data_IF_159779676342
#
_entry.id   IF_159779676342
#
_cell.length_a   1.000
_cell.length_b   1.000
_cell.length_c   1.000
_cell.angle_alpha   90.00
_cell.angle_beta   90.00
_cell.angle_gamma   90.00
#
_symmetry.space_group_name_H-M   'P 1'
#
loop_
_entity.id
_entity.type
_entity.pdbx_description
1 polymer ?
#
# COMPACT_ATOMS: atom_id res chain seq x y z
N UNK A 1 -7.19 -4.19 -31.12
CA UNK A 1 -6.65 -4.58 -29.96
C UNK A 1 -5.58 -5.50 -29.53
N UNK A 2 -4.05 -4.91 -29.54
CA UNK A 2 -3.20 -6.09 -29.70
C UNK A 2 -3.41 -6.59 -28.43
N UNK A 3 -2.99 -8.00 -27.87
CA UNK A 3 -2.75 -8.33 -26.63
C UNK A 3 -2.04 -7.94 -25.53
N UNK A 4 -1.08 -6.98 -25.95
CA UNK A 4 -0.15 -6.60 -24.94
C UNK A 4 -0.93 -5.22 -25.01
N UNK A 5 -1.54 -4.12 -25.49
CA UNK A 5 -2.37 -2.95 -24.60
C UNK A 5 -3.05 -3.32 -23.84
N UNK A 6 -3.54 -4.82 -23.94
CA UNK A 6 -4.10 -5.21 -22.41
C UNK A 6 -3.70 -5.24 -21.20
N UNK A 7 -2.06 -6.12 -21.57
CA UNK A 7 -1.61 -6.35 -20.33
C UNK A 7 -0.87 -4.90 -19.60
N UNK A 8 -0.53 -3.76 -20.70
CA UNK A 8 0.03 -2.81 -19.87
C UNK A 8 -1.33 -1.65 -19.67
N UNK A 9 -2.67 -2.19 -20.25
CA UNK A 9 -3.60 -1.53 -19.43
C UNK A 9 -3.81 -2.02 -18.05
N UNK A 10 -3.90 -3.31 -17.60
CA UNK A 10 -4.14 -3.68 -16.39
C UNK A 10 -2.80 -3.58 -15.65
N UNK A 11 -1.34 -3.06 -15.73
CA UNK A 11 -0.72 -3.28 -15.25
C UNK A 11 -1.00 -1.39 -14.81
N UNK A 12 -1.40 -0.74 -15.92
CA UNK A 12 -1.33 1.09 -15.62
C UNK A 12 -2.72 1.19 -14.25
N UNK A 13 -3.44 0.30 -14.85
CA UNK A 13 -4.74 0.28 -13.46
C UNK A 13 -4.69 -0.11 -12.02
N UNK A 14 -3.47 -0.94 -11.89
CA UNK A 14 -3.39 -1.87 -10.76
C UNK A 14 -2.60 -0.91 -10.11
N UNK A 15 -1.74 -0.32 -10.88
CA UNK A 15 -0.45 0.53 -10.60
C UNK A 15 -1.18 2.53 -9.88
N UNK A 16 -2.26 2.27 -10.60
CA UNK A 16 -2.78 3.39 -9.83
C UNK A 16 -3.62 3.24 -8.84
N UNK A 17 -4.06 1.87 -8.28
CA UNK A 17 -4.20 1.65 -6.77
C UNK A 17 -3.36 1.26 -5.87
N UNK A 18 -2.18 1.32 -5.99
CA UNK A 18 -0.85 1.27 -5.58
C UNK A 18 -1.08 1.73 -4.00
N UNK A 19 -1.15 3.33 -4.14
CA UNK A 19 -0.94 4.40 -2.86
C UNK A 19 -1.96 3.30 -2.02
N UNK A 20 -3.35 3.57 -2.34
CA UNK A 20 -4.45 3.56 -1.50
C UNK A 20 -4.29 1.86 -0.42
N UNK A 21 -3.68 1.05 -1.67
CA UNK A 21 -3.39 -0.64 -1.52
C UNK A 21 -2.95 -0.36 -0.03
N UNK A 22 -1.54 0.62 -0.44
CA UNK A 22 -0.17 0.71 0.68
C UNK A 22 -1.39 1.19 1.96
N UNK A 23 -1.73 2.69 1.91
CA UNK A 23 -2.04 3.08 3.11
C UNK A 23 -3.16 1.97 3.94
N UNK A 24 -4.45 1.19 3.11
CA UNK A 24 -5.12 0.32 3.69
C UNK A 24 -4.14 -0.92 4.58
N UNK A 25 -3.49 -1.52 4.04
CA UNK A 25 -2.39 -2.25 4.25
C UNK A 25 -1.56 -1.76 5.37
N UNK A 26 -1.44 -0.18 5.45
CA UNK A 26 -0.33 0.38 6.70
C UNK A 26 -1.41 0.45 8.07
N UNK A 27 -2.27 1.33 7.46
CA UNK A 27 -3.35 1.31 9.01
C UNK A 27 -3.81 -0.08 9.47
N UNK A 28 -3.91 -0.71 8.99
CA UNK A 28 -4.89 -2.90 8.68
C UNK A 28 -3.30 -3.01 9.73
N UNK A 29 -1.95 -2.77 9.41
CA UNK A 29 -0.72 -3.65 10.26
C UNK A 29 -0.39 -3.19 11.35
N UNK A 30 -0.50 -1.03 11.41
CA UNK A 30 -0.47 -0.91 12.64
C UNK A 30 -1.77 -1.19 13.38
N UNK A 31 -2.89 -1.16 13.37
CA UNK A 31 -4.28 -1.53 13.80
C UNK A 31 -3.98 -3.13 14.71
N UNK A 32 -3.45 -4.60 13.59
CA UNK A 32 -2.99 -4.99 14.31
C UNK A 32 -1.61 -5.13 15.25
N UNK A 33 -0.98 -4.27 14.84
CA UNK A 33 0.11 -4.21 16.01
C UNK A 33 -0.39 -4.04 17.28
N UNK A 34 -1.24 -2.89 17.75
CA UNK A 34 -1.97 -2.54 18.37
C UNK A 34 -3.19 -3.53 19.30
N UNK A 35 -3.37 -4.46 18.65
CA UNK A 35 -3.91 -5.87 19.46
C UNK A 35 -3.17 -6.77 19.80
N UNK A 36 -2.17 -6.78 19.35
CA UNK A 36 -0.70 -8.01 19.71
C UNK A 36 -0.38 -7.34 21.25
N UNK A 37 -0.67 -8.53 21.75
CA UNK A 37 -0.27 -8.63 23.41
C UNK A 37 1.51 -9.24 23.31
N UNK A 38 2.40 -9.60 22.81
CA UNK A 38 3.55 -9.85 22.20
C UNK A 38 4.16 -9.35 21.12
N UNK A 39 5.23 -8.60 21.47
CA UNK A 39 6.16 -8.54 19.90
C UNK A 39 5.62 -7.18 18.49
N UNK A 40 4.54 -6.12 19.17
CA UNK A 40 3.93 -5.10 18.76
C UNK A 40 4.29 -4.49 17.50
N UNK A 41 5.84 -4.51 18.04
CA UNK A 41 6.67 -2.91 17.83
C UNK A 41 6.73 -3.42 15.97
N UNK A 42 6.86 -4.78 15.61
CA UNK A 42 7.41 -4.94 14.03
C UNK A 42 5.83 -4.09 13.00
N UNK A 43 5.07 -5.01 13.30
CA UNK A 43 3.53 -4.42 12.84
C UNK A 43 2.87 -3.35 12.69
N UNK A 44 3.40 -2.36 13.88
CA UNK A 44 3.28 -0.84 13.97
C UNK A 44 4.32 -0.25 13.25
N UNK A 45 5.49 -0.41 12.79
CA UNK A 45 6.77 0.20 12.18
C UNK A 45 6.51 -0.13 10.46
N UNK A 46 6.51 -1.44 10.26
CA UNK A 46 5.82 -1.58 8.97
C UNK A 46 4.77 -1.05 8.51
N UNK A 47 3.73 -0.97 9.53
CA UNK A 47 2.54 -0.45 9.17
C UNK A 47 2.82 1.29 9.20
N UNK A 48 3.31 2.00 9.73
CA UNK A 48 3.42 2.99 9.56
C UNK A 48 4.49 3.62 7.76
N UNK A 49 5.67 2.67 8.05
CA UNK A 49 6.12 2.82 6.50
C UNK A 49 5.06 2.72 5.05
N UNK A 50 4.30 1.81 5.44
CA UNK A 50 3.11 1.54 4.23
C UNK A 50 2.50 2.80 4.23
N UNK A 51 1.59 3.43 5.10
CA UNK A 51 1.34 4.73 5.25
C UNK A 51 2.06 5.61 4.50
N UNK A 52 3.33 5.86 5.10
CA UNK A 52 4.14 7.42 4.37
C UNK A 52 4.52 6.92 3.12
N UNK A 53 4.91 5.87 2.66
CA UNK A 53 5.47 4.98 1.51
C UNK A 53 3.97 5.45 0.46
N UNK A 54 2.96 4.81 0.79
CA UNK A 54 1.44 5.23 -0.20
C UNK A 54 1.15 6.70 -0.23
N UNK A 55 1.39 7.50 0.59
CA UNK A 55 1.41 9.43 0.60
C UNK A 55 2.46 9.32 -0.15
N UNK A 56 3.53 9.69 0.37
CA UNK A 56 4.74 9.62 -1.28
C UNK A 56 4.39 9.09 -2.27
N UNK A 57 3.66 7.83 -2.90
CA UNK A 57 3.14 7.72 -4.24
C UNK A 57 2.07 8.45 -4.40
N UNK A 58 0.94 8.74 -3.69
CA UNK A 58 -0.50 9.48 -3.69
C UNK A 58 0.22 11.03 -4.14
N UNK A 59 1.50 11.55 -3.91
CA UNK A 59 2.06 12.62 -4.03
C UNK A 59 2.58 12.63 -5.58
N UNK A 60 3.50 11.67 -5.88
CA UNK A 60 4.16 12.16 -6.75
C UNK A 60 3.22 11.36 -8.18
N UNK A 61 2.00 11.07 -7.94
CA UNK A 61 1.27 10.94 -8.71
C UNK A 61 -0.03 12.08 -9.24
N UNK A 62 0.15 13.15 -8.64
CA UNK A 62 -0.29 14.33 -8.92
C UNK A 62 0.41 15.67 -9.79
#
# INVERSE_FOLDING_TARGET
>A
MKITDLFVRTGNAIAAQAPDALMVAGAGAVSYGVYLVSVPAGYIVAGAFLLVGGWLLAQGSR
#
